data_IF_012670201262
#
_entry.id   IF_012670201262
#
_cell.length_a   1.000
_cell.length_b   1.000
_cell.length_c   1.000
_cell.angle_alpha   90.00
_cell.angle_beta   90.00
_cell.angle_gamma   90.00
#
_symmetry.space_group_name_H-M   'P 1'
#
loop_
_entity.id
_entity.type
_entity.pdbx_description
1 polymer ?
2 non-polymer ?
3 non-polymer ?
4 non-polymer ?
5 water ?
#
# COMPACT_ATOMS: atom_id res chain seq x y z
N UNK A 1 -12.69 -4.39 15.44
CA UNK A 1 -11.90 -5.61 15.01
C UNK A 1 -12.04 -6.72 16.04
N UNK A 2 -12.62 -7.85 15.61
CA UNK A 2 -12.90 -8.96 16.55
C UNK A 2 -11.64 -9.63 17.03
N UNK A 3 -11.73 -10.07 18.28
CA UNK A 3 -10.65 -10.77 18.95
C UNK A 3 -10.09 -11.89 18.09
N UNK A 4 -10.96 -12.59 17.36
CA UNK A 4 -10.49 -13.71 16.61
C UNK A 4 -9.40 -13.30 15.61
N UNK A 5 -9.47 -12.09 15.05
CA UNK A 5 -8.44 -11.65 14.13
C UNK A 5 -7.08 -11.52 14.87
N UNK A 6 -7.12 -10.90 16.04
CA UNK A 6 -5.96 -10.82 16.91
C UNK A 6 -5.45 -12.19 17.37
N UNK A 7 -6.34 -13.15 17.60
CA UNK A 7 -5.88 -14.45 18.04
C UNK A 7 -5.11 -15.19 16.93
N UNK A 8 -5.62 -15.12 15.70
CA UNK A 8 -4.91 -15.66 14.53
C UNK A 8 -3.59 -14.91 14.31
N UNK A 9 -3.56 -13.59 14.49
CA UNK A 9 -2.32 -12.83 14.39
C UNK A 9 -1.31 -13.32 15.43
N UNK A 10 -1.75 -13.62 16.64
CA UNK A 10 -0.87 -14.10 17.70
C UNK A 10 -0.23 -15.41 17.27
N UNK A 11 -1.05 -16.33 16.77
CA UNK A 11 -0.55 -17.62 16.28
C UNK A 11 0.53 -17.40 15.24
N UNK A 12 0.29 -16.47 14.33
CA UNK A 12 1.29 -16.19 13.32
C UNK A 12 2.60 -15.67 13.91
N UNK A 13 2.52 -14.71 14.81
CA UNK A 13 3.71 -14.09 15.37
C UNK A 13 4.40 -15.11 16.23
N UNK A 14 3.61 -15.88 16.96
CA UNK A 14 4.25 -16.82 17.88
C UNK A 14 5.00 -17.90 17.08
N UNK A 15 4.38 -18.36 16.00
CA UNK A 15 4.96 -19.36 15.10
C UNK A 15 6.21 -18.92 14.38
N UNK A 16 6.21 -17.69 13.87
CA UNK A 16 7.34 -17.17 13.11
C UNK A 16 8.40 -16.57 14.01
N UNK A 17 7.98 -15.76 14.98
CA UNK A 17 8.91 -14.92 15.76
C UNK A 17 9.09 -15.33 17.20
N UNK A 18 8.15 -16.09 17.75
CA UNK A 18 8.25 -16.51 19.14
C UNK A 18 7.34 -15.74 20.10
N UNK A 19 7.03 -16.39 21.23
CA UNK A 19 6.10 -15.83 22.21
C UNK A 19 6.67 -14.56 22.83
N UNK A 20 7.97 -14.51 23.06
CA UNK A 20 8.54 -13.32 23.69
C UNK A 20 8.27 -12.10 22.80
N UNK A 21 8.35 -12.26 21.49
CA UNK A 21 8.07 -11.16 20.57
C UNK A 21 6.60 -10.72 20.61
N UNK A 22 5.70 -11.66 20.73
CA UNK A 22 4.28 -11.30 20.79
C UNK A 22 4.01 -10.48 22.02
N UNK A 23 4.63 -10.84 23.14
CA UNK A 23 4.38 -10.14 24.41
C UNK A 23 4.96 -8.75 24.35
N UNK A 24 6.10 -8.59 23.68
CA UNK A 24 6.59 -7.25 23.41
C UNK A 24 5.54 -6.44 22.69
N UNK A 25 5.09 -6.94 21.55
CA UNK A 25 4.12 -6.24 20.72
C UNK A 25 2.88 -5.89 21.52
N UNK A 26 2.43 -6.81 22.33
CA UNK A 26 1.19 -6.62 23.03
C UNK A 26 1.31 -5.58 24.16
N UNK A 27 2.40 -5.66 24.91
CA UNK A 27 2.70 -4.68 25.96
C UNK A 27 2.84 -3.27 25.45
N UNK A 28 3.47 -3.16 24.28
CA UNK A 28 3.75 -1.89 23.64
C UNK A 28 2.52 -1.31 22.93
N UNK A 29 1.70 -2.16 22.32
CA UNK A 29 0.62 -1.63 21.49
C UNK A 29 -0.77 -1.77 22.07
N UNK A 30 -0.88 -2.43 23.21
CA UNK A 30 -2.16 -2.65 23.87
C UNK A 30 -2.11 -2.32 25.35
N UNK A 31 -3.24 -1.90 25.90
CA UNK A 31 -3.34 -1.63 27.32
C UNK A 31 -2.91 -2.78 28.20
N UNK A 32 -2.51 -2.45 29.42
CA UNK A 32 -2.03 -3.42 30.37
C UNK A 32 -3.06 -4.57 30.53
N UNK A 33 -2.55 -5.80 30.48
CA UNK A 33 -3.36 -6.98 30.72
C UNK A 33 -4.38 -7.23 29.61
N UNK A 34 -4.15 -6.74 28.38
CA UNK A 34 -5.13 -6.96 27.33
C UNK A 34 -5.24 -8.45 27.04
N UNK A 35 -6.49 -8.90 26.88
CA UNK A 35 -6.82 -10.27 26.46
C UNK A 35 -7.83 -10.18 25.33
N UNK A 36 -7.52 -10.83 24.21
CA UNK A 36 -8.44 -10.74 23.08
C UNK A 36 -9.45 -11.91 23.11
N UNK A 37 -10.65 -11.62 23.56
CA UNK A 37 -11.72 -12.59 23.61
C UNK A 37 -12.20 -12.64 22.18
N UNK A 38 -12.31 -13.86 21.65
CA UNK A 38 -12.42 -14.05 20.20
C UNK A 38 -13.66 -13.35 19.64
N UNK A 39 -14.74 -13.35 20.41
CA UNK A 39 -16.00 -12.76 19.95
C UNK A 39 -16.20 -11.25 20.20
N UNK A 40 -15.30 -10.66 20.98
CA UNK A 40 -15.40 -9.25 21.35
C UNK A 40 -14.74 -8.32 20.33
N UNK A 41 -15.24 -7.09 20.25
CA UNK A 41 -14.69 -6.05 19.36
C UNK A 41 -13.61 -5.29 20.07
N UNK A 42 -12.54 -4.97 19.36
CA UNK A 42 -11.42 -4.18 19.87
C UNK A 42 -11.04 -3.11 18.82
N UNK A 43 -10.32 -2.09 19.27
CA UNK A 43 -9.93 -0.99 18.37
C UNK A 43 -9.03 -1.50 17.26
N UNK A 44 -9.44 -1.31 16.01
CA UNK A 44 -8.61 -1.77 14.90
C UNK A 44 -7.21 -1.15 14.91
N UNK A 45 -7.09 0.03 15.52
CA UNK A 45 -5.79 0.64 15.64
C UNK A 45 -4.79 -0.22 16.41
N UNK A 46 -5.24 -1.05 17.32
CA UNK A 46 -4.31 -1.95 18.00
C UNK A 46 -3.75 -2.99 17.00
N UNK A 47 -4.58 -3.45 16.06
CA UNK A 47 -4.17 -4.50 15.13
C UNK A 47 -3.16 -3.89 14.19
N UNK A 48 -3.54 -2.74 13.61
CA UNK A 48 -2.68 -2.01 12.65
C UNK A 48 -1.33 -1.64 13.23
N UNK A 49 -1.32 -1.25 14.49
CA UNK A 49 -0.06 -0.88 15.13
C UNK A 49 0.84 -2.08 15.31
N UNK A 50 0.27 -3.24 15.67
CA UNK A 50 1.08 -4.43 15.87
C UNK A 50 1.69 -4.87 14.53
N UNK A 51 0.86 -4.88 13.50
CA UNK A 51 1.27 -5.35 12.20
C UNK A 51 2.31 -4.36 11.61
N UNK A 52 2.12 -3.08 11.86
CA UNK A 52 3.10 -2.12 11.35
C UNK A 52 4.46 -2.38 12.03
N UNK A 53 4.43 -2.74 13.32
CA UNK A 53 5.64 -2.96 14.11
C UNK A 53 6.38 -4.18 13.57
N UNK A 54 5.64 -5.25 13.33
CA UNK A 54 6.17 -6.44 12.65
C UNK A 54 6.83 -6.15 11.29
N UNK A 55 6.15 -5.36 10.47
CA UNK A 55 6.64 -5.01 9.14
C UNK A 55 7.98 -4.29 9.25
N UNK A 56 8.07 -3.42 10.22
CA UNK A 56 9.28 -2.65 10.46
C UNK A 56 10.41 -3.57 10.96
N UNK A 57 10.11 -4.45 11.92
CA UNK A 57 11.10 -5.41 12.40
C UNK A 57 11.62 -6.32 11.29
N UNK A 58 10.74 -6.71 10.38
CA UNK A 58 11.15 -7.56 9.27
C UNK A 58 11.68 -6.79 8.05
N UNK A 59 11.66 -5.46 8.10
CA UNK A 59 11.95 -4.62 6.94
C UNK A 59 11.21 -5.08 5.69
N UNK A 60 9.91 -5.23 5.83
CA UNK A 60 9.02 -5.59 4.73
C UNK A 60 8.00 -4.48 4.48
N UNK A 61 7.60 -4.32 3.23
CA UNK A 61 6.46 -3.45 2.90
C UNK A 61 5.19 -3.85 3.66
N UNK A 62 4.57 -2.87 4.28
CA UNK A 62 3.44 -3.11 5.17
C UNK A 62 2.36 -3.93 4.46
N UNK A 63 2.09 -3.64 3.19
CA UNK A 63 1.00 -4.30 2.52
C UNK A 63 1.39 -5.75 2.20
N UNK A 64 2.69 -6.06 2.13
CA UNK A 64 3.14 -7.43 1.88
C UNK A 64 2.93 -8.29 3.16
N UNK A 65 3.12 -7.67 4.32
CA UNK A 65 2.85 -8.31 5.58
C UNK A 65 1.34 -8.54 5.81
N UNK A 66 0.54 -7.54 5.51
CA UNK A 66 -0.88 -7.66 5.61
C UNK A 66 -1.35 -8.79 4.68
N UNK A 67 -0.76 -8.91 3.50
CA UNK A 67 -1.20 -9.93 2.61
C UNK A 67 -0.80 -11.30 3.14
N UNK A 68 0.39 -11.41 3.73
CA UNK A 68 0.83 -12.68 4.21
C UNK A 68 -0.09 -13.11 5.40
N UNK A 69 -0.42 -12.15 6.26
CA UNK A 69 -1.37 -12.35 7.35
C UNK A 69 -2.71 -12.85 6.83
N UNK A 70 -3.24 -12.19 5.83
CA UNK A 70 -4.43 -12.63 5.18
C UNK A 70 -4.38 -14.08 4.78
N UNK A 71 -3.30 -14.49 4.17
CA UNK A 71 -3.24 -15.87 3.74
C UNK A 71 -3.19 -16.86 4.94
N UNK A 72 -2.41 -16.59 5.97
CA UNK A 72 -2.47 -17.29 7.24
C UNK A 72 -3.87 -17.28 7.88
N UNK A 73 -4.53 -16.15 7.80
CA UNK A 73 -5.84 -15.92 8.37
C UNK A 73 -6.91 -16.81 7.77
N UNK A 74 -6.80 -17.16 6.48
CA UNK A 74 -7.84 -17.96 5.92
C UNK A 74 -7.89 -19.27 6.67
N UNK A 75 -6.75 -19.89 6.94
CA UNK A 75 -6.78 -21.17 7.61
C UNK A 75 -7.19 -21.01 9.08
N UNK A 76 -6.83 -19.87 9.66
CA UNK A 76 -7.23 -19.57 11.03
C UNK A 76 -8.73 -19.44 11.17
N UNK A 77 -9.37 -18.83 10.17
CA UNK A 77 -10.80 -18.70 10.15
C UNK A 77 -11.45 -20.03 9.77
N UNK A 78 -10.91 -20.74 8.79
CA UNK A 78 -11.53 -22.00 8.36
C UNK A 78 -11.45 -23.01 9.46
N UNK A 79 -10.41 -22.98 10.28
CA UNK A 79 -10.32 -24.00 11.26
C UNK A 79 -11.20 -23.62 12.49
N UNK A 80 -11.55 -22.37 12.67
CA UNK A 80 -12.34 -21.97 13.83
C UNK A 80 -13.83 -21.92 13.47
N UNK A 81 -14.12 -21.91 12.16
CA UNK A 81 -15.48 -21.88 11.60
C UNK A 81 -15.61 -22.88 10.46
N UNK A 82 -15.28 -24.13 10.76
CA UNK A 82 -15.20 -25.18 9.76
C UNK A 82 -16.57 -25.44 9.10
N UNK A 83 -17.65 -25.27 9.87
CA UNK A 83 -19.00 -25.43 9.33
C UNK A 83 -19.35 -24.38 8.25
N UNK A 84 -18.77 -23.19 8.36
CA UNK A 84 -19.00 -22.19 7.33
C UNK A 84 -18.24 -22.54 6.02
N UNK A 85 -16.97 -22.90 6.13
CA UNK A 85 -16.15 -23.23 4.95
C UNK A 85 -16.61 -24.54 4.30
N UNK A 86 -17.12 -25.50 5.08
CA UNK A 86 -17.55 -26.78 4.52
C UNK A 86 -18.88 -26.65 3.75
N UNK A 87 -19.48 -25.47 3.75
CA UNK A 87 -20.59 -25.17 2.85
C UNK A 87 -20.20 -25.16 1.34
N UNK A 88 -18.91 -25.01 1.02
CA UNK A 88 -18.42 -24.88 -0.36
C UNK A 88 -17.56 -26.05 -0.74
N UNK A 89 -17.76 -26.50 -1.97
CA UNK A 89 -17.02 -27.66 -2.50
C UNK A 89 -15.78 -27.26 -3.37
N UNK A 90 -15.70 -25.97 -3.74
CA UNK A 90 -14.61 -25.46 -4.52
C UNK A 90 -14.41 -23.98 -4.31
N UNK A 91 -13.25 -23.54 -4.79
CA UNK A 91 -12.77 -22.16 -4.59
C UNK A 91 -13.73 -21.17 -5.19
N UNK A 92 -14.20 -21.40 -6.40
CA UNK A 92 -15.03 -20.42 -7.04
C UNK A 92 -16.36 -20.20 -6.29
N UNK A 93 -16.98 -21.28 -5.81
CA UNK A 93 -18.20 -21.22 -4.98
C UNK A 93 -17.99 -20.42 -3.75
N UNK A 94 -16.91 -20.68 -3.03
CA UNK A 94 -16.61 -19.95 -1.84
C UNK A 94 -16.50 -18.47 -2.14
N UNK A 95 -15.75 -18.08 -3.18
CA UNK A 95 -15.56 -16.68 -3.46
C UNK A 95 -16.91 -16.01 -3.79
N UNK A 96 -17.77 -16.70 -4.54
CA UNK A 96 -19.06 -16.17 -4.91
C UNK A 96 -20.01 -16.10 -3.70
N UNK A 97 -19.70 -16.82 -2.62
CA UNK A 97 -20.51 -16.85 -1.39
C UNK A 97 -19.94 -16.02 -0.26
N UNK A 98 -18.87 -15.24 -0.48
CA UNK A 98 -18.23 -14.54 0.64
C UNK A 98 -19.24 -13.58 1.26
N UNK A 99 -19.97 -12.86 0.44
CA UNK A 99 -20.81 -11.84 0.96
C UNK A 99 -22.13 -12.37 1.48
N UNK A 100 -22.84 -13.16 0.67
CA UNK A 100 -24.22 -13.56 0.98
C UNK A 100 -24.34 -14.82 1.84
N UNK A 101 -23.26 -15.57 1.98
CA UNK A 101 -23.22 -16.77 2.79
C UNK A 101 -22.19 -16.65 3.92
N UNK A 102 -20.92 -16.48 3.63
CA UNK A 102 -19.95 -16.43 4.72
C UNK A 102 -20.19 -15.23 5.66
N UNK A 103 -20.32 -14.02 5.15
CA UNK A 103 -20.31 -12.87 5.97
C UNK A 103 -21.76 -12.69 6.50
N UNK A 104 -22.73 -13.28 5.80
CA UNK A 104 -24.08 -13.45 6.41
C UNK A 104 -23.99 -14.28 7.70
N UNK A 105 -23.24 -15.38 7.66
CA UNK A 105 -23.10 -16.19 8.85
C UNK A 105 -22.33 -15.46 9.96
N UNK A 106 -21.31 -14.71 9.57
CA UNK A 106 -20.50 -13.96 10.52
C UNK A 106 -21.36 -12.92 11.27
N UNK A 107 -22.34 -12.32 10.61
CA UNK A 107 -23.35 -11.52 11.33
C UNK A 107 -24.25 -12.28 12.34
N UNK A 108 -24.51 -13.59 12.15
CA UNK A 108 -25.22 -14.40 13.13
C UNK A 108 -24.33 -14.92 14.23
N UNK A 109 -23.05 -15.10 13.95
CA UNK A 109 -22.12 -15.60 14.94
C UNK A 109 -21.55 -14.56 15.90
N UNK A 110 -21.37 -13.32 15.41
CA UNK A 110 -20.72 -12.26 16.15
C UNK A 110 -21.68 -11.09 16.30
N UNK A 111 -21.66 -10.44 17.44
CA UNK A 111 -22.36 -9.19 17.55
C UNK A 111 -21.67 -8.02 16.81
N UNK A 112 -22.39 -7.47 15.84
CA UNK A 112 -21.96 -6.27 15.07
C UNK A 112 -20.52 -6.32 14.60
N UNK A 113 -20.19 -7.32 13.79
CA UNK A 113 -18.85 -7.36 13.23
C UNK A 113 -18.70 -6.18 12.21
N UNK A 114 -17.46 -5.82 11.91
CA UNK A 114 -17.11 -4.79 10.96
C UNK A 114 -16.45 -5.42 9.73
N UNK A 115 -17.30 -5.57 8.73
CA UNK A 115 -17.02 -6.41 7.59
C UNK A 115 -16.97 -5.58 6.31
N UNK A 116 -16.20 -6.03 5.30
CA UNK A 116 -16.22 -5.26 4.04
C UNK A 116 -17.50 -5.49 3.27
N UNK A 117 -17.74 -4.66 2.28
CA UNK A 117 -18.72 -4.95 1.24
C UNK A 117 -18.04 -5.64 0.02
N UNK A 118 -18.59 -6.78 -0.40
CA UNK A 118 -18.02 -7.60 -1.44
C UNK A 118 -19.09 -8.03 -2.42
N UNK A 119 -18.77 -7.94 -3.69
CA UNK A 119 -19.59 -8.52 -4.74
C UNK A 119 -18.69 -9.22 -5.78
N UNK A 120 -19.01 -10.48 -6.07
CA UNK A 120 -18.29 -11.30 -7.04
C UNK A 120 -19.12 -11.50 -8.27
N UNK A 121 -18.46 -11.41 -9.42
CA UNK A 121 -19.09 -11.64 -10.70
C UNK A 121 -18.26 -12.67 -11.45
N UNK A 122 -18.91 -13.72 -11.93
CA UNK A 122 -18.24 -14.75 -12.75
C UNK A 122 -17.97 -14.20 -14.13
N UNK A 123 -16.74 -14.39 -14.57
CA UNK A 123 -16.33 -13.91 -15.87
C UNK A 123 -16.03 -15.12 -16.75
N UNK A 124 -15.84 -14.91 -18.06
CA UNK A 124 -15.37 -16.01 -18.94
C UNK A 124 -13.92 -16.43 -18.64
N UNK A 125 -13.51 -17.60 -19.11
CA UNK A 125 -12.15 -18.06 -18.91
C UNK A 125 -11.82 -18.26 -17.45
N UNK A 126 -12.77 -18.71 -16.65
CA UNK A 126 -12.47 -19.07 -15.28
C UNK A 126 -11.94 -17.92 -14.43
N UNK A 127 -12.44 -16.72 -14.70
CA UNK A 127 -12.09 -15.57 -13.91
C UNK A 127 -13.26 -15.13 -13.09
N UNK A 128 -12.93 -14.41 -12.03
CA UNK A 128 -13.89 -13.78 -11.15
C UNK A 128 -13.49 -12.30 -10.91
N UNK A 129 -14.45 -11.39 -11.04
CA UNK A 129 -14.24 -9.99 -10.72
C UNK A 129 -14.82 -9.79 -9.36
N UNK A 130 -13.95 -9.65 -8.38
CA UNK A 130 -14.38 -9.40 -7.02
C UNK A 130 -14.23 -7.91 -6.64
N UNK A 131 -15.34 -7.22 -6.42
CA UNK A 131 -15.36 -5.82 -5.99
C UNK A 131 -15.38 -5.74 -4.48
N UNK A 132 -14.41 -5.01 -3.92
CA UNK A 132 -14.21 -4.88 -2.47
C UNK A 132 -14.33 -3.40 -2.11
N UNK A 133 -14.96 -3.14 -0.98
CA UNK A 133 -15.21 -1.80 -0.49
C UNK A 133 -15.17 -1.85 1.04
N UNK A 134 -14.38 -1.01 1.69
CA UNK A 134 -14.38 -0.95 3.16
C UNK A 134 -13.66 0.29 3.64
N UNK A 135 -14.16 0.94 4.72
CA UNK A 135 -13.46 2.14 5.22
C UNK A 135 -12.11 1.74 5.87
N UNK A 136 -11.93 0.47 6.10
CA UNK A 136 -10.68 0.00 6.66
C UNK A 136 -9.59 -0.27 5.58
N UNK A 137 -9.98 -0.29 4.31
CA UNK A 137 -9.01 -0.42 3.18
C UNK A 137 -8.04 -1.60 3.34
N UNK A 138 -8.61 -2.75 3.69
CA UNK A 138 -7.82 -3.96 3.91
C UNK A 138 -7.84 -4.91 2.68
N UNK A 139 -7.81 -4.31 1.47
CA UNK A 139 -7.88 -5.09 0.23
C UNK A 139 -6.70 -6.06 0.11
N UNK A 140 -5.58 -5.74 0.73
CA UNK A 140 -4.46 -6.64 0.67
C UNK A 140 -4.64 -7.80 1.63
N UNK A 141 -5.35 -7.58 2.72
CA UNK A 141 -5.79 -8.68 3.56
C UNK A 141 -6.71 -9.56 2.75
N UNK A 142 -7.58 -8.97 1.94
CA UNK A 142 -8.47 -9.76 1.09
C UNK A 142 -7.73 -10.56 0.05
N UNK A 143 -6.67 -9.97 -0.59
CA UNK A 143 -5.83 -10.77 -1.50
C UNK A 143 -5.27 -11.99 -0.81
N UNK A 144 -4.68 -11.79 0.34
CA UNK A 144 -4.13 -12.92 1.09
C UNK A 144 -5.21 -13.96 1.42
N UNK A 145 -6.40 -13.53 1.82
CA UNK A 145 -7.48 -14.46 2.18
C UNK A 145 -7.86 -15.31 0.96
N UNK A 146 -7.81 -14.72 -0.24
CA UNK A 146 -8.14 -15.43 -1.46
C UNK A 146 -7.08 -16.42 -1.78
N UNK A 147 -5.81 -16.06 -1.54
CA UNK A 147 -4.74 -17.01 -1.75
C UNK A 147 -4.84 -18.16 -0.73
N UNK A 148 -5.25 -17.85 0.49
CA UNK A 148 -5.53 -18.88 1.49
C UNK A 148 -6.65 -19.85 1.10
N UNK A 149 -7.73 -19.29 0.57
CA UNK A 149 -8.86 -20.06 0.10
C UNK A 149 -8.42 -20.97 -1.03
N UNK A 150 -7.58 -20.42 -1.92
CA UNK A 150 -7.08 -21.21 -3.07
C UNK A 150 -6.33 -22.45 -2.54
N UNK A 151 -5.42 -22.20 -1.60
CA UNK A 151 -4.64 -23.27 -1.02
C UNK A 151 -5.56 -24.27 -0.30
N UNK A 152 -6.63 -23.79 0.33
CA UNK A 152 -7.51 -24.69 1.07
C UNK A 152 -8.14 -25.69 0.09
N UNK A 153 -8.47 -25.23 -1.11
CA UNK A 153 -9.02 -26.13 -2.12
C UNK A 153 -8.00 -26.69 -3.10
N UNK A 154 -6.71 -26.69 -2.77
CA UNK A 154 -5.69 -27.19 -3.71
C UNK A 154 -5.87 -26.55 -5.08
N UNK A 155 -6.20 -25.27 -5.07
CA UNK A 155 -6.29 -24.51 -6.30
C UNK A 155 -5.08 -23.55 -6.45
N UNK A 156 -4.85 -23.12 -7.70
CA UNK A 156 -3.85 -22.14 -8.05
C UNK A 156 -4.50 -20.90 -8.68
N UNK A 157 -4.16 -19.73 -8.17
CA UNK A 157 -4.73 -18.49 -8.67
C UNK A 157 -3.72 -17.35 -8.91
N UNK A 158 -4.13 -16.36 -9.66
CA UNK A 158 -3.46 -15.07 -9.74
C UNK A 158 -4.49 -14.00 -9.59
N UNK A 159 -4.06 -12.86 -9.08
CA UNK A 159 -4.92 -11.72 -8.85
C UNK A 159 -4.30 -10.44 -9.46
N UNK A 160 -5.12 -9.71 -10.21
CA UNK A 160 -4.86 -8.32 -10.66
C UNK A 160 -5.71 -7.37 -9.88
N UNK A 161 -5.07 -6.30 -9.44
CA UNK A 161 -5.61 -5.37 -8.46
C UNK A 161 -5.30 -3.93 -8.94
N UNK A 162 -5.90 -3.54 -10.06
CA UNK A 162 -5.54 -2.28 -10.71
C UNK A 162 -6.48 -1.10 -10.48
N UNK A 163 -7.59 -1.31 -9.82
CA UNK A 163 -8.42 -0.26 -9.24
C UNK A 163 -8.31 -0.49 -7.76
N UNK A 164 -7.96 0.55 -7.00
CA UNK A 164 -7.66 0.35 -5.58
C UNK A 164 -7.98 1.62 -4.82
N UNK A 165 -8.49 1.42 -3.62
CA UNK A 165 -8.83 2.54 -2.78
C UNK A 165 -7.56 3.32 -2.40
N UNK A 166 -6.42 2.63 -2.34
CA UNK A 166 -5.18 3.27 -1.97
C UNK A 166 -4.65 4.17 -3.11
N UNK A 167 -5.21 4.02 -4.32
CA UNK A 167 -4.80 4.85 -5.51
C UNK A 167 -5.97 5.72 -5.87
N UNK A 168 -6.87 5.88 -4.91
CA UNK A 168 -7.89 6.92 -4.99
C UNK A 168 -9.31 6.56 -5.33
N UNK A 169 -9.58 5.31 -5.69
CA UNK A 169 -10.95 4.85 -6.01
C UNK A 169 -11.74 4.66 -4.72
N UNK A 170 -13.07 4.60 -4.81
CA UNK A 170 -13.90 4.24 -3.66
C UNK A 170 -14.17 2.73 -3.51
N UNK A 171 -13.44 1.93 -4.26
CA UNK A 171 -13.51 0.46 -4.13
C UNK A 171 -12.23 -0.11 -4.77
N UNK A 172 -11.95 -1.38 -4.54
CA UNK A 172 -10.94 -2.10 -5.30
C UNK A 172 -11.57 -3.15 -6.21
N UNK A 173 -10.96 -3.41 -7.37
CA UNK A 173 -11.35 -4.51 -8.22
C UNK A 173 -10.24 -5.56 -8.17
N UNK A 174 -10.58 -6.76 -7.73
CA UNK A 174 -9.64 -7.89 -7.73
C UNK A 174 -10.08 -8.86 -8.80
N UNK A 175 -9.27 -8.98 -9.83
CA UNK A 175 -9.63 -9.83 -10.93
C UNK A 175 -8.87 -11.12 -10.67
N UNK A 176 -9.62 -12.17 -10.36
CA UNK A 176 -9.08 -13.46 -9.94
C UNK A 176 -9.09 -14.37 -11.14
N UNK A 177 -7.93 -14.92 -11.43
CA UNK A 177 -7.88 -15.94 -12.45
C UNK A 177 -7.65 -17.32 -11.83
N UNK A 178 -8.56 -18.24 -12.06
CA UNK A 178 -8.33 -19.56 -11.56
C UNK A 178 -7.44 -20.31 -12.55
N UNK A 179 -6.21 -20.59 -12.20
CA UNK A 179 -5.29 -21.26 -13.13
C UNK A 179 -5.42 -22.78 -13.08
N UNK A 180 -5.72 -23.29 -11.90
CA UNK A 180 -5.96 -24.71 -11.74
C UNK A 180 -6.75 -25.04 -10.48
N UNK A 181 -7.54 -26.10 -10.58
CA UNK A 181 -8.08 -26.79 -9.41
C UNK A 181 -8.46 -28.21 -9.84
N UNK A 182 -8.99 -29.03 -8.92
CA UNK A 182 -9.20 -30.45 -9.17
C UNK A 182 -10.21 -30.66 -10.30
N UNK A 183 -11.02 -29.67 -10.67
CA UNK A 183 -11.95 -29.86 -11.78
C UNK A 183 -11.52 -29.20 -13.11
N UNK A 184 -10.31 -28.67 -13.11
CA UNK A 184 -9.72 -28.03 -14.29
C UNK A 184 -8.67 -28.96 -14.86
N UNK A 185 -8.86 -29.35 -16.10
CA UNK A 185 -7.88 -30.25 -16.76
C UNK A 185 -7.03 -29.47 -17.75
N UNK A 186 -7.34 -29.52 -19.03
CA UNK A 186 -6.60 -28.76 -20.00
C UNK A 186 -7.00 -27.30 -20.03
N UNK A 187 -8.28 -27.01 -19.89
CA UNK A 187 -8.75 -25.60 -19.91
C UNK A 187 -10.20 -25.51 -19.36
N UNK B 1 -2.21 11.25 2.97
CA UNK B 1 -1.42 12.15 2.06
C UNK B 1 -1.24 13.48 2.77
N UNK B 2 -0.01 13.80 3.09
CA UNK B 2 0.21 14.99 3.92
C UNK B 2 -0.02 16.26 3.15
N UNK B 3 -0.45 17.27 3.88
CA UNK B 3 -0.67 18.60 3.34
C UNK B 3 0.52 19.15 2.61
N UNK B 4 1.73 18.85 3.06
CA UNK B 4 2.88 19.42 2.39
C UNK B 4 2.87 19.00 0.91
N UNK B 5 2.41 17.78 0.64
CA UNK B 5 2.35 17.28 -0.72
C UNK B 5 1.38 18.11 -1.54
N UNK B 6 0.26 18.49 -0.95
CA UNK B 6 -0.72 19.28 -1.68
C UNK B 6 -0.25 20.71 -1.85
N UNK B 7 0.53 21.20 -0.89
CA UNK B 7 1.03 22.56 -0.95
C UNK B 7 2.01 22.73 -2.12
N UNK B 8 2.93 21.78 -2.27
CA UNK B 8 3.88 21.78 -3.35
C UNK B 8 3.12 21.63 -4.68
N UNK B 9 2.10 20.80 -4.71
CA UNK B 9 1.30 20.61 -5.93
C UNK B 9 0.61 21.90 -6.33
N UNK B 10 0.09 22.62 -5.34
CA UNK B 10 -0.50 23.93 -5.58
C UNK B 10 0.52 24.83 -6.24
N UNK B 11 1.73 24.89 -5.70
CA UNK B 11 2.74 25.79 -6.27
C UNK B 11 2.93 25.46 -7.75
N UNK B 12 2.92 24.17 -8.06
CA UNK B 12 3.25 23.73 -9.39
C UNK B 12 2.08 24.04 -10.32
N UNK B 13 0.85 23.79 -9.85
CA UNK B 13 -0.32 24.01 -10.69
C UNK B 13 -0.57 25.46 -10.88
N UNK B 14 -0.35 26.26 -9.85
CA UNK B 14 -0.51 27.68 -10.02
C UNK B 14 0.53 28.19 -11.05
N UNK B 15 1.77 27.74 -10.99
CA UNK B 15 2.78 28.23 -11.93
C UNK B 15 2.44 27.83 -13.38
N UNK B 16 1.94 26.64 -13.60
CA UNK B 16 1.70 26.17 -14.98
C UNK B 16 0.34 26.65 -15.51
N UNK B 17 -0.72 26.50 -14.70
CA UNK B 17 -2.09 26.65 -15.17
C UNK B 17 -2.80 27.92 -14.74
N UNK B 18 -2.27 28.56 -13.69
CA UNK B 18 -2.86 29.76 -13.11
C UNK B 18 -3.68 29.45 -11.86
N UNK B 19 -3.70 30.39 -10.94
CA UNK B 19 -4.46 30.25 -9.69
C UNK B 19 -5.95 29.89 -9.89
N UNK B 20 -6.59 30.35 -10.95
CA UNK B 20 -8.01 30.09 -11.17
C UNK B 20 -8.27 28.60 -11.42
N UNK B 21 -7.28 27.92 -11.99
CA UNK B 21 -7.41 26.51 -12.25
C UNK B 21 -7.27 25.77 -10.94
N UNK B 22 -6.33 26.19 -10.11
CA UNK B 22 -6.15 25.56 -8.82
C UNK B 22 -7.43 25.68 -7.98
N UNK B 23 -8.02 26.87 -7.97
CA UNK B 23 -9.28 27.05 -7.28
C UNK B 23 -10.37 26.13 -7.82
N UNK B 24 -10.54 26.03 -9.14
CA UNK B 24 -11.51 25.10 -9.68
C UNK B 24 -11.27 23.65 -9.21
N UNK B 25 -10.02 23.24 -9.25
CA UNK B 25 -9.61 21.91 -8.82
C UNK B 25 -10.03 21.62 -7.35
N UNK B 26 -9.65 22.48 -6.42
CA UNK B 26 -10.02 22.44 -5.02
C UNK B 26 -11.53 22.38 -4.82
N UNK B 27 -12.25 23.20 -5.56
CA UNK B 27 -13.71 23.22 -5.47
C UNK B 27 -14.38 21.94 -5.96
N UNK B 28 -13.83 21.33 -7.00
CA UNK B 28 -14.43 20.11 -7.51
C UNK B 28 -14.04 18.89 -6.65
N UNK B 29 -12.82 18.84 -6.13
CA UNK B 29 -12.29 17.60 -5.61
C UNK B 29 -12.07 17.58 -4.11
N UNK B 30 -12.31 18.70 -3.44
CA UNK B 30 -12.16 18.76 -2.00
C UNK B 30 -13.42 19.35 -1.39
N UNK B 31 -13.69 19.02 -0.12
CA UNK B 31 -14.85 19.62 0.52
C UNK B 31 -14.74 21.13 0.66
N UNK B 32 -15.90 21.74 0.90
CA UNK B 32 -16.04 23.19 1.05
C UNK B 32 -15.05 23.68 2.06
N UNK B 33 -14.31 24.72 1.68
CA UNK B 33 -13.43 25.44 2.60
C UNK B 33 -12.17 24.65 2.98
N UNK B 34 -11.81 23.66 2.17
CA UNK B 34 -10.57 22.94 2.33
C UNK B 34 -9.36 23.85 2.29
N UNK B 35 -8.54 23.75 3.33
CA UNK B 35 -7.16 24.25 3.34
C UNK B 35 -6.18 23.11 3.61
N UNK B 36 -5.12 22.96 2.84
CA UNK B 36 -4.17 21.88 3.09
C UNK B 36 -3.11 22.34 4.09
N UNK B 37 -3.24 21.87 5.32
CA UNK B 37 -2.30 22.15 6.39
C UNK B 37 -1.16 21.17 6.30
N UNK B 38 0.05 21.72 6.28
CA UNK B 38 1.26 21.02 5.89
C UNK B 38 1.42 19.66 6.57
N UNK B 39 1.17 19.67 7.87
CA UNK B 39 1.43 18.52 8.68
C UNK B 39 0.20 17.62 8.88
N UNK B 40 -0.96 17.99 8.31
CA UNK B 40 -2.16 17.14 8.47
C UNK B 40 -2.27 16.18 7.31
N UNK B 41 -2.99 15.11 7.56
CA UNK B 41 -3.23 14.06 6.61
C UNK B 41 -4.56 14.26 5.92
N UNK B 42 -4.61 13.96 4.63
CA UNK B 42 -5.78 14.08 3.80
C UNK B 42 -5.93 12.80 3.00
N UNK B 43 -7.14 12.53 2.53
CA UNK B 43 -7.42 11.39 1.67
C UNK B 43 -6.58 11.34 0.39
N UNK B 44 -6.08 10.14 0.05
CA UNK B 44 -5.33 9.99 -1.20
C UNK B 44 -6.28 10.23 -2.36
N UNK B 45 -7.58 10.00 -2.22
CA UNK B 45 -8.50 10.31 -3.31
C UNK B 45 -8.50 11.79 -3.72
N UNK B 46 -8.27 12.71 -2.80
CA UNK B 46 -8.14 14.15 -3.16
C UNK B 46 -6.92 14.35 -4.02
N UNK B 47 -5.81 13.77 -3.67
CA UNK B 47 -4.62 13.99 -4.46
C UNK B 47 -4.76 13.40 -5.88
N UNK B 48 -5.15 12.13 -5.96
CA UNK B 48 -5.30 11.48 -7.24
C UNK B 48 -6.35 12.10 -8.12
N UNK B 49 -7.46 12.59 -7.55
CA UNK B 49 -8.48 13.23 -8.37
C UNK B 49 -7.95 14.51 -8.98
N UNK B 50 -7.21 15.28 -8.17
CA UNK B 50 -6.69 16.58 -8.62
C UNK B 50 -5.66 16.31 -9.76
N UNK B 51 -4.79 15.32 -9.56
CA UNK B 51 -3.75 14.99 -10.54
C UNK B 51 -4.40 14.51 -11.85
N UNK B 52 -5.47 13.74 -11.75
CA UNK B 52 -6.08 13.22 -12.97
C UNK B 52 -6.70 14.35 -13.79
N UNK B 53 -7.28 15.31 -13.11
CA UNK B 53 -7.93 16.49 -13.72
C UNK B 53 -6.83 17.39 -14.41
N UNK B 54 -5.75 17.68 -13.70
CA UNK B 54 -4.59 18.38 -14.28
C UNK B 54 -4.10 17.69 -15.56
N UNK B 55 -3.98 16.38 -15.51
CA UNK B 55 -3.44 15.61 -16.63
C UNK B 55 -4.36 15.73 -17.80
N UNK B 56 -5.65 15.69 -17.52
CA UNK B 56 -6.62 15.91 -18.56
C UNK B 56 -6.56 17.33 -19.14
N UNK B 57 -6.37 18.34 -18.29
CA UNK B 57 -6.29 19.74 -18.72
C UNK B 57 -5.04 20.07 -19.56
N UNK B 58 -3.98 19.30 -19.33
CA UNK B 58 -2.72 19.46 -20.03
C UNK B 58 -2.59 18.41 -21.12
N UNK B 59 -3.62 17.62 -21.33
CA UNK B 59 -3.61 16.50 -22.26
C UNK B 59 -2.37 15.59 -22.12
N UNK B 60 -2.08 15.15 -20.88
CA UNK B 60 -0.86 14.43 -20.58
C UNK B 60 -1.27 13.12 -19.98
N UNK B 61 -0.50 12.03 -20.25
CA UNK B 61 -0.68 10.79 -19.47
C UNK B 61 -0.44 11.08 -17.99
N UNK B 62 -1.30 10.52 -17.12
CA UNK B 62 -1.16 10.71 -15.67
C UNK B 62 0.27 10.44 -15.19
N UNK B 63 0.92 9.41 -15.72
CA UNK B 63 2.26 9.07 -15.28
C UNK B 63 3.27 10.15 -15.57
N UNK B 64 3.11 10.86 -16.68
CA UNK B 64 4.00 11.98 -16.98
C UNK B 64 3.76 13.15 -16.01
N UNK B 65 2.51 13.39 -15.66
CA UNK B 65 2.20 14.41 -14.65
C UNK B 65 2.82 14.06 -13.28
N UNK B 66 2.67 12.82 -12.88
CA UNK B 66 3.19 12.38 -11.61
C UNK B 66 4.72 12.38 -11.60
N UNK B 67 5.35 11.97 -12.67
CA UNK B 67 6.80 12.05 -12.69
C UNK B 67 7.32 13.50 -12.66
N UNK B 68 6.68 14.39 -13.41
CA UNK B 68 7.05 15.83 -13.41
C UNK B 68 6.82 16.38 -12.01
N UNK B 69 5.72 15.99 -11.38
CA UNK B 69 5.46 16.44 -10.00
C UNK B 69 6.55 15.96 -9.02
N UNK B 70 6.89 14.69 -9.04
CA UNK B 70 8.02 14.21 -8.25
C UNK B 70 9.31 15.04 -8.40
N UNK B 71 9.67 15.41 -9.62
CA UNK B 71 10.93 16.12 -9.90
C UNK B 71 10.91 17.52 -9.21
N UNK B 72 9.77 18.17 -9.34
CA UNK B 72 9.47 19.45 -8.70
C UNK B 72 9.33 19.30 -7.20
N UNK B 73 8.71 18.21 -6.78
CA UNK B 73 8.52 17.96 -5.35
C UNK B 73 9.83 17.87 -4.58
N UNK B 74 10.89 17.39 -5.23
CA UNK B 74 12.13 17.20 -4.50
C UNK B 74 12.66 18.50 -3.92
N UNK B 75 12.61 19.60 -4.69
CA UNK B 75 13.01 20.92 -4.16
C UNK B 75 12.02 21.41 -3.16
N UNK B 76 10.75 21.18 -3.42
CA UNK B 76 9.70 21.48 -2.45
C UNK B 76 10.00 20.87 -1.10
N UNK B 77 10.41 19.61 -1.07
CA UNK B 77 10.66 18.95 0.21
C UNK B 77 11.98 19.40 0.77
N UNK B 78 12.97 19.54 -0.10
CA UNK B 78 14.31 19.86 0.39
C UNK B 78 14.30 21.25 0.98
N UNK B 79 13.59 22.20 0.41
CA UNK B 79 13.59 23.54 0.97
C UNK B 79 12.85 23.62 2.33
N UNK B 80 11.83 22.81 2.51
CA UNK B 80 11.03 22.88 3.72
C UNK B 80 11.62 22.04 4.85
N UNK B 81 12.58 21.19 4.50
CA UNK B 81 13.31 20.38 5.47
C UNK B 81 14.82 20.40 5.10
N UNK B 82 15.45 21.59 5.14
CA UNK B 82 16.85 21.71 4.71
C UNK B 82 17.76 20.90 5.66
N UNK B 83 17.30 20.76 6.90
CA UNK B 83 18.02 19.97 7.89
C UNK B 83 18.25 18.50 7.47
N UNK B 84 17.27 17.90 6.79
CA UNK B 84 17.34 16.48 6.41
C UNK B 84 18.28 16.23 5.20
N UNK B 85 18.15 17.06 4.17
CA UNK B 85 18.90 16.86 2.94
C UNK B 85 20.40 17.19 3.10
N UNK B 86 20.73 18.13 3.99
CA UNK B 86 22.12 18.53 4.19
C UNK B 86 23.01 17.37 4.74
N UNK B 87 22.36 16.38 5.35
CA UNK B 87 23.09 15.26 5.95
C UNK B 87 23.85 14.49 4.89
N UNK B 88 23.53 14.71 3.61
CA UNK B 88 24.10 13.93 2.49
C UNK B 88 25.03 14.78 1.63
N UNK B 89 26.17 14.21 1.26
CA UNK B 89 27.14 14.96 0.47
C UNK B 89 26.98 14.72 -1.04
N UNK B 90 26.32 13.64 -1.41
CA UNK B 90 26.17 13.28 -2.83
C UNK B 90 24.87 12.51 -3.12
N UNK B 91 24.64 12.25 -4.39
CA UNK B 91 23.39 11.69 -4.84
C UNK B 91 23.26 10.20 -4.40
N UNK B 92 24.29 9.42 -4.68
CA UNK B 92 24.34 8.04 -4.27
C UNK B 92 24.08 7.86 -2.76
N UNK B 93 24.73 8.65 -1.91
CA UNK B 93 24.58 8.47 -0.46
C UNK B 93 23.16 8.88 0.02
N UNK B 94 22.52 9.81 -0.69
CA UNK B 94 21.16 10.23 -0.36
C UNK B 94 20.18 9.13 -0.81
N UNK B 95 20.39 8.56 -1.99
CA UNK B 95 19.53 7.49 -2.45
C UNK B 95 19.64 6.29 -1.48
N UNK B 96 20.83 6.05 -0.96
CA UNK B 96 21.04 4.95 -0.07
C UNK B 96 20.47 5.19 1.35
N UNK B 97 20.20 6.43 1.72
CA UNK B 97 19.66 6.77 3.03
C UNK B 97 18.20 7.22 3.01
N UNK B 98 17.50 7.04 1.89
CA UNK B 98 16.08 7.42 1.82
C UNK B 98 15.26 6.68 2.88
N UNK B 99 15.41 5.37 2.90
CA UNK B 99 14.60 4.60 3.81
C UNK B 99 15.05 4.83 5.26
N UNK B 100 16.33 4.58 5.55
CA UNK B 100 16.80 4.50 6.94
C UNK B 100 17.19 5.82 7.58
N UNK B 101 17.36 6.87 6.76
CA UNK B 101 17.70 8.20 7.29
C UNK B 101 16.59 9.23 7.01
N UNK B 102 16.26 9.46 5.76
CA UNK B 102 15.27 10.50 5.43
C UNK B 102 13.86 10.15 5.96
N UNK B 103 13.34 8.99 5.58
CA UNK B 103 11.99 8.60 5.98
C UNK B 103 11.88 8.22 7.47
N UNK B 104 13.00 7.87 8.06
CA UNK B 104 13.10 7.78 9.51
C UNK B 104 12.85 9.13 10.14
N UNK B 105 13.47 10.17 9.59
CA UNK B 105 13.33 11.49 10.16
C UNK B 105 11.93 11.99 9.88
N UNK B 106 11.38 11.62 8.74
CA UNK B 106 10.02 12.02 8.44
C UNK B 106 9.02 11.45 9.43
N UNK B 107 9.28 10.24 9.92
CA UNK B 107 8.40 9.65 10.95
C UNK B 107 8.44 10.33 12.32
N UNK B 108 9.53 11.04 12.61
CA UNK B 108 9.66 11.82 13.83
C UNK B 108 9.03 13.20 13.70
N UNK B 109 9.09 13.76 12.51
CA UNK B 109 8.57 15.11 12.26
C UNK B 109 7.09 15.11 11.90
N UNK B 110 6.54 13.98 11.49
CA UNK B 110 5.16 13.96 11.04
C UNK B 110 4.40 12.93 11.85
N UNK B 111 3.14 13.20 12.11
CA UNK B 111 2.30 12.27 12.79
C UNK B 111 1.76 11.22 11.82
N UNK B 112 2.21 9.98 11.97
CA UNK B 112 1.70 8.85 11.18
C UNK B 112 1.65 9.15 9.67
N UNK B 113 2.83 9.40 9.06
CA UNK B 113 2.87 9.61 7.61
C UNK B 113 2.65 8.32 6.86
N UNK B 114 2.25 8.41 5.60
CA UNK B 114 2.09 7.25 4.72
C UNK B 114 3.26 7.21 3.74
N UNK B 115 4.29 6.51 4.11
CA UNK B 115 5.53 6.44 3.37
C UNK B 115 5.72 5.15 2.58
N UNK B 116 6.42 5.21 1.43
CA UNK B 116 6.63 3.93 0.77
C UNK B 116 7.67 3.10 1.48
N UNK B 117 7.81 1.83 1.09
CA UNK B 117 8.97 1.06 1.49
C UNK B 117 10.02 1.08 0.37
N UNK B 118 11.26 1.36 0.75
CA UNK B 118 12.34 1.58 -0.19
C UNK B 118 13.57 0.83 0.26
N UNK B 119 14.17 0.10 -0.67
CA UNK B 119 15.43 -0.49 -0.35
C UNK B 119 16.45 -0.27 -1.48
N UNK B 120 17.65 0.20 -1.14
CA UNK B 120 18.71 0.49 -2.11
C UNK B 120 19.86 -0.47 -1.90
N UNK B 121 20.39 -1.00 -2.99
CA UNK B 121 21.70 -1.62 -2.94
C UNK B 121 22.62 -1.15 -4.09
N UNK B 122 23.91 -1.07 -3.83
CA UNK B 122 24.88 -0.67 -4.82
C UNK B 122 25.17 -1.81 -5.77
N UNK B 123 25.33 -1.48 -7.04
CA UNK B 123 25.61 -2.49 -8.04
C UNK B 123 26.96 -2.23 -8.66
N UNK B 124 27.54 -3.26 -9.30
CA UNK B 124 28.75 -3.01 -10.08
C UNK B 124 28.50 -1.90 -11.10
N UNK B 125 29.60 -1.24 -11.50
CA UNK B 125 29.57 0.03 -12.25
C UNK B 125 28.85 1.04 -11.39
N UNK B 126 28.44 2.15 -11.99
CA UNK B 126 27.90 3.17 -11.15
C UNK B 126 26.42 3.06 -11.13
N UNK B 127 25.93 1.97 -10.52
CA UNK B 127 24.49 1.72 -10.52
C UNK B 127 23.92 1.48 -9.14
N UNK B 128 22.60 1.66 -9.06
CA UNK B 128 21.88 1.58 -7.81
C UNK B 128 20.57 0.87 -8.08
N UNK B 129 20.36 -0.26 -7.44
CA UNK B 129 19.06 -0.92 -7.52
C UNK B 129 18.18 -0.34 -6.43
N UNK B 130 17.16 0.40 -6.81
CA UNK B 130 16.26 0.96 -5.80
C UNK B 130 14.91 0.23 -5.91
N UNK B 131 14.60 -0.56 -4.88
CA UNK B 131 13.34 -1.31 -4.81
C UNK B 131 12.31 -0.43 -4.17
N UNK B 132 11.19 -0.22 -4.85
CA UNK B 132 10.07 0.59 -4.35
C UNK B 132 8.82 -0.29 -4.19
N UNK B 133 8.15 -0.11 -3.07
CA UNK B 133 6.93 -0.83 -2.78
C UNK B 133 6.03 0.05 -1.94
N UNK B 134 4.84 0.28 -2.49
CA UNK B 134 3.77 1.03 -1.85
C UNK B 134 2.37 0.65 -2.41
N UNK B 135 1.35 0.64 -1.56
CA UNK B 135 0.00 0.45 -2.10
C UNK B 135 -0.55 1.63 -2.89
N UNK B 136 0.02 2.82 -2.70
CA UNK B 136 -0.36 3.98 -3.51
C UNK B 136 0.24 4.02 -4.96
N UNK B 137 1.17 3.10 -5.26
CA UNK B 137 1.75 2.89 -6.59
C UNK B 137 2.26 4.21 -7.17
N UNK B 138 3.05 4.94 -6.37
CA UNK B 138 3.56 6.25 -6.80
C UNK B 138 5.03 6.10 -7.25
N UNK B 139 5.34 5.02 -7.96
CA UNK B 139 6.71 4.78 -8.47
C UNK B 139 7.12 5.88 -9.44
N UNK B 140 6.16 6.49 -10.16
CA UNK B 140 6.55 7.56 -11.08
C UNK B 140 6.88 8.87 -10.36
N UNK B 141 6.35 9.03 -9.16
CA UNK B 141 6.72 10.11 -8.30
C UNK B 141 8.10 9.86 -7.76
N UNK B 142 8.34 8.63 -7.35
CA UNK B 142 9.69 8.28 -6.92
C UNK B 142 10.73 8.50 -8.05
N UNK B 143 10.40 8.14 -9.29
CA UNK B 143 11.30 8.44 -10.39
C UNK B 143 11.60 9.92 -10.47
N UNK B 144 10.55 10.75 -10.46
CA UNK B 144 10.72 12.20 -10.50
C UNK B 144 11.58 12.73 -9.38
N UNK B 145 11.33 12.21 -8.20
CA UNK B 145 12.03 12.64 -7.01
C UNK B 145 13.51 12.32 -7.12
N UNK B 146 13.82 11.18 -7.76
CA UNK B 146 15.23 10.80 -8.03
C UNK B 146 15.89 11.72 -9.09
N UNK B 147 15.18 12.11 -10.14
CA UNK B 147 15.72 13.12 -11.08
C UNK B 147 15.86 14.46 -10.40
N UNK B 148 14.94 14.80 -9.50
CA UNK B 148 15.05 16.03 -8.72
C UNK B 148 16.30 16.05 -7.88
N UNK B 149 16.53 14.94 -7.23
CA UNK B 149 17.69 14.79 -6.38
C UNK B 149 18.96 14.74 -7.18
N UNK B 150 18.94 14.08 -8.34
CA UNK B 150 20.13 14.04 -9.19
C UNK B 150 20.45 15.45 -9.62
N UNK B 151 19.42 16.26 -9.80
CA UNK B 151 19.66 17.64 -10.18
C UNK B 151 20.31 18.40 -9.03
N UNK B 152 19.80 18.20 -7.82
CA UNK B 152 20.28 18.87 -6.61
C UNK B 152 21.79 18.65 -6.35
N UNK B 153 22.31 17.50 -6.79
CA UNK B 153 23.75 17.20 -6.71
C UNK B 153 24.44 17.21 -8.07
N UNK B 154 23.77 17.80 -9.06
CA UNK B 154 24.37 18.00 -10.38
C UNK B 154 24.77 16.67 -10.97
N UNK B 155 23.85 15.72 -11.01
CA UNK B 155 24.22 14.38 -11.45
C UNK B 155 23.47 13.93 -12.70
N UNK B 156 24.23 13.30 -13.59
CA UNK B 156 23.66 12.71 -14.80
C UNK B 156 23.17 11.28 -14.55
N UNK B 157 21.86 11.09 -14.40
CA UNK B 157 21.31 9.73 -14.28
C UNK B 157 20.32 9.33 -15.38
N UNK B 158 20.15 8.02 -15.49
CA UNK B 158 19.10 7.37 -16.29
C UNK B 158 18.53 6.29 -15.43
N UNK B 159 17.25 6.02 -15.63
CA UNK B 159 16.57 5.07 -14.80
C UNK B 159 15.89 3.98 -15.67
N UNK B 160 16.19 2.71 -15.39
CA UNK B 160 15.43 1.61 -15.98
C UNK B 160 14.33 1.12 -15.00
N UNK B 161 13.16 0.83 -15.53
CA UNK B 161 12.00 0.63 -14.72
C UNK B 161 11.17 -0.48 -15.34
N UNK B 162 11.78 -1.64 -15.52
CA UNK B 162 11.08 -2.72 -16.25
C UNK B 162 10.22 -3.60 -15.37
N UNK B 163 10.66 -3.82 -14.13
CA UNK B 163 9.82 -4.43 -13.13
C UNK B 163 8.99 -3.32 -12.41
N UNK B 164 7.66 -3.38 -12.54
CA UNK B 164 6.78 -2.29 -12.07
C UNK B 164 5.46 -2.83 -11.54
N UNK B 165 4.92 -2.20 -10.48
CA UNK B 165 3.64 -2.65 -9.89
C UNK B 165 2.50 -2.33 -10.83
N UNK B 166 2.68 -1.40 -11.78
CA UNK B 166 1.64 -1.10 -12.78
C UNK B 166 1.52 -2.19 -13.90
N UNK B 167 2.50 -3.07 -14.01
CA UNK B 167 2.48 -4.08 -15.06
C UNK B 167 2.65 -5.47 -14.41
N UNK B 168 2.07 -5.67 -13.23
CA UNK B 168 2.01 -6.98 -12.63
C UNK B 168 2.81 -7.31 -11.38
N UNK B 169 3.95 -6.68 -11.19
CA UNK B 169 4.88 -7.05 -10.13
C UNK B 169 4.38 -6.57 -8.77
N UNK B 170 4.92 -7.12 -7.71
CA UNK B 170 4.55 -6.73 -6.36
C UNK B 170 5.47 -5.65 -5.79
N UNK B 171 6.33 -5.15 -6.68
CA UNK B 171 7.24 -4.06 -6.41
C UNK B 171 7.73 -3.41 -7.72
N UNK B 172 8.43 -2.28 -7.58
CA UNK B 172 9.14 -1.67 -8.69
C UNK B 172 10.61 -1.77 -8.48
N UNK B 173 11.33 -2.02 -9.55
CA UNK B 173 12.78 -1.98 -9.50
C UNK B 173 13.29 -0.86 -10.40
N UNK B 174 13.78 0.17 -9.73
CA UNK B 174 14.36 1.34 -10.39
C UNK B 174 15.85 1.13 -10.40
N UNK B 175 16.40 0.80 -11.58
CA UNK B 175 17.84 0.66 -11.73
C UNK B 175 18.39 2.02 -12.18
N UNK B 176 19.12 2.67 -11.28
CA UNK B 176 19.61 4.01 -11.53
C UNK B 176 21.03 3.91 -12.16
N UNK B 177 21.14 4.25 -13.44
CA UNK B 177 22.42 4.39 -14.16
C UNK B 177 23.07 5.75 -13.91
N UNK B 178 24.10 5.79 -13.09
CA UNK B 178 24.78 7.04 -12.78
C UNK B 178 25.89 7.34 -13.81
N UNK B 179 26.58 8.49 -13.70
CA UNK B 179 27.73 8.81 -14.59
C UNK B 179 28.80 9.65 -13.83
N UNK B 180 28.63 10.98 -13.90
CA UNK B 180 29.48 11.93 -13.16
C UNK B 180 28.63 12.82 -12.24
N UNK B 181 29.28 13.53 -11.30
CA UNK B 181 28.56 14.26 -10.23
C UNK B 181 29.32 15.49 -9.68
N UNK B 182 28.95 15.91 -8.45
CA UNK B 182 29.53 17.09 -7.79
C UNK B 182 30.99 16.90 -7.26
N UNK B 183 31.44 15.64 -7.18
CA UNK B 183 32.83 15.25 -6.86
C UNK B 183 33.19 13.89 -7.55
N UNK B 184 33.44 13.93 -8.86
CA UNK B 184 33.85 12.74 -9.64
C UNK B 184 34.25 13.30 -11.02
N UNK B 185 35.50 13.79 -11.11
CA UNK B 185 35.94 14.67 -12.22
C UNK B 185 35.92 13.92 -13.55
N UNK B 186 36.60 12.79 -13.64
CA UNK B 186 36.46 11.86 -14.77
C UNK B 186 35.64 10.61 -14.42
#
# INVERSE_FOLDING_TARGET
MKGIIFNVLEDMVVAQCGMSVWNELLEKHAPKDRVYVSAKSYAESELFSIVQDVAQRLNMPIQDVVKAFGQFLFNGLASRHTDVVDKFDDFTSLVMGIHDVIHLEVNKLYHEPSLPHINGQLLPNNQIALRYSSPRRLCFCAEGLLFGAAQHFAAAIQISHDTCMHTGADHCMLIIELQNDENLYFQ
MKGIIFNVLEDMVVAQCGMSVWNELLEKHAPKDRVYVSAKSYAESELFSIVQDVAQRLNMPIQDVVKAFGQFLFNGLASRHTDVVDKFDDFTSLVMGIHDVIHLEVNKLYHEPSLPHINGQLLPNNQIALRYSSPRRLCFCAEGLLFGAAQHFAAAIQISHDTCMHTGADHCMLIIELQNDENLYFQ
#
